data_IF_377482055203
#
_entry.id   IF_377482055203
#
_cell.length_a   1.000
_cell.length_b   1.000
_cell.length_c   1.000
_cell.angle_alpha   90.00
_cell.angle_beta   90.00
_cell.angle_gamma   90.00
#
_symmetry.space_group_name_H-M   'P 1'
#
loop_
_entity.id
_entity.type
_entity.pdbx_description
1 polymer ?
#
# COMPACT_ATOMS: atom_id res chain seq x y z
N UNK A 1 20.02 11.30 4.17
CA UNK A 1 19.66 9.46 4.64
C UNK A 1 20.02 9.33 6.26
N UNK A 2 19.17 8.33 6.71
CA UNK A 2 19.00 8.29 8.36
C UNK A 2 19.49 6.56 8.52
N UNK A 3 20.17 6.20 9.67
CA UNK A 3 20.33 5.06 10.15
C UNK A 3 19.10 4.07 10.46
N UNK A 4 18.98 3.09 9.66
CA UNK A 4 17.87 2.62 10.19
C UNK A 4 16.42 2.34 9.23
N UNK A 5 16.43 3.65 8.20
CA UNK A 5 15.66 3.74 6.95
C UNK A 5 15.68 3.78 5.99
N UNK A 6 15.12 2.80 5.13
CA UNK A 6 15.88 2.56 3.73
C UNK A 6 15.69 3.88 2.83
N UNK A 7 17.14 3.82 2.08
CA UNK A 7 17.42 5.11 1.07
C UNK A 7 16.54 4.84 0.10
N UNK A 8 15.45 3.98 0.03
CA UNK A 8 14.23 4.18 -0.76
C UNK A 8 13.25 5.12 -0.36
N UNK A 9 13.18 5.67 0.54
CA UNK A 9 12.04 6.21 1.66
C UNK A 9 12.31 7.48 1.50
N UNK A 10 11.39 8.82 0.53
CA UNK A 10 11.99 10.18 0.43
C UNK A 10 11.75 10.79 1.59
N UNK A 11 12.16 12.39 1.47
CA UNK A 11 11.43 12.83 2.68
C UNK A 11 10.21 12.84 3.16
N UNK A 12 9.46 12.66 1.45
CA UNK A 12 7.94 13.32 1.40
C UNK A 12 7.24 12.08 2.03
N UNK A 13 7.99 11.04 1.94
CA UNK A 13 7.05 9.57 2.44
C UNK A 13 7.01 9.69 3.49
N UNK A 14 8.34 9.91 4.40
CA UNK A 14 8.69 9.36 5.82
C UNK A 14 7.64 10.22 6.19
N UNK A 15 7.84 11.75 5.94
CA UNK A 15 6.77 12.27 6.83
C UNK A 15 5.40 12.17 6.96
N UNK A 16 4.83 11.66 5.69
CA UNK A 16 3.32 11.18 5.26
C UNK A 16 3.20 9.84 6.49
N UNK A 17 4.06 8.98 6.27
CA UNK A 17 4.62 8.14 7.05
C UNK A 17 4.29 8.39 8.80
N UNK A 18 4.90 9.39 9.30
CA UNK A 18 4.89 10.03 10.19
C UNK A 18 3.28 10.84 11.01
N UNK A 19 3.13 11.39 10.14
CA UNK A 19 1.55 12.22 9.74
C UNK A 19 0.29 11.47 10.37
N UNK A 20 0.53 10.03 9.53
CA UNK A 20 -0.69 9.07 9.69
C UNK A 20 -0.80 8.85 10.86
N UNK A 21 -2.08 8.92 11.45
CA UNK A 21 -2.55 8.25 12.31
C UNK A 21 -3.60 7.11 12.66
N UNK A 22 -4.34 6.49 13.27
CA UNK A 22 -4.63 5.34 13.48
C UNK A 22 -5.73 5.48 12.41
N UNK A 23 -6.41 4.28 11.91
CA UNK A 23 -6.94 3.53 10.88
C UNK A 23 -7.00 4.85 9.26
N UNK A 24 -6.10 5.51 9.31
CA UNK A 24 -5.53 6.66 7.82
C UNK A 24 -4.87 5.04 6.94
N UNK A 25 -5.45 5.26 6.09
CA UNK A 25 -4.99 4.26 5.11
C UNK A 25 -4.12 5.22 3.92
N UNK A 26 -3.16 4.43 3.36
CA UNK A 26 -1.82 4.80 2.22
C UNK A 26 -1.94 3.94 1.03
N UNK A 27 -2.20 4.27 -0.03
CA UNK A 27 -2.59 3.77 -1.41
C UNK A 27 -0.89 3.58 -1.86
N UNK A 28 -0.70 2.15 -2.05
CA UNK A 28 0.45 2.19 -3.24
C UNK A 28 0.00 2.24 -4.69
N UNK A 29 0.20 2.46 -5.66
CA UNK A 29 -0.57 2.40 -6.87
C UNK A 29 0.75 2.07 -7.76
N UNK A 30 -0.14 1.26 -9.09
CA UNK A 30 1.03 0.75 -9.90
C UNK A 30 1.10 2.09 -10.79
N UNK A 31 1.78 1.88 -11.60
CA UNK A 31 1.92 2.94 -13.18
C UNK A 31 0.73 3.47 -13.75
N UNK A 32 -0.44 2.67 -13.72
CA UNK A 32 -1.55 2.76 -14.72
C UNK A 32 -2.56 3.20 -13.48
N UNK A 33 -2.68 3.54 -12.41
CA UNK A 33 -3.42 3.85 -11.34
C UNK A 33 -3.68 5.54 -11.78
N UNK A 34 -4.34 5.70 -11.49
CA UNK A 34 -5.19 7.57 -11.72
C UNK A 34 -4.74 8.27 -10.47
N UNK A 35 -3.04 8.37 -9.85
CA UNK A 35 -3.02 8.91 -8.65
C UNK A 35 -3.02 10.52 -8.33
N UNK A 36 -2.66 10.80 -9.38
CA UNK A 36 -2.61 12.39 -9.18
C UNK A 36 -4.11 12.59 -9.41
N UNK A 37 -5.20 12.42 -10.00
CA UNK A 37 -6.44 12.41 -10.48
C UNK A 37 -6.74 12.21 -8.80
N UNK A 38 -6.91 11.65 -7.76
CA UNK A 38 -7.58 10.82 -6.76
C UNK A 38 -6.83 11.22 -5.65
N UNK A 39 -5.48 11.43 -5.57
CA UNK A 39 -4.53 11.68 -3.88
C UNK A 39 -5.26 12.93 -3.53
N UNK A 40 -5.37 12.88 -1.94
CA UNK A 40 -5.36 14.02 -1.15
C UNK A 40 -3.73 14.44 -1.03
N UNK A 41 -3.22 13.74 -1.19
CA UNK A 41 -1.91 14.16 -0.88
C UNK A 41 -1.13 13.01 -1.57
N UNK A 42 -0.25 13.29 -2.65
CA UNK A 42 0.12 12.40 -3.48
C UNK A 42 1.64 12.56 -3.33
N UNK A 43 2.63 11.41 -3.33
CA UNK A 43 4.02 10.67 -3.12
C UNK A 43 4.74 10.69 -4.38
N UNK A 44 5.25 10.88 -5.28
CA UNK A 44 5.83 10.07 -6.52
C UNK A 44 7.06 9.21 -6.02
N UNK A 45 7.03 8.04 -6.40
CA UNK A 45 7.92 7.31 -6.68
C UNK A 45 7.82 6.17 -7.50
N UNK A 46 8.15 6.91 -8.73
CA UNK A 46 8.03 6.39 -10.13
C UNK A 46 9.09 5.41 -10.71
N UNK A 47 10.05 5.40 -9.99
CA UNK A 47 11.32 4.47 -10.29
C UNK A 47 11.34 3.55 -9.26
N UNK A 48 10.36 3.04 -8.63
CA UNK A 48 10.32 2.01 -8.03
C UNK A 48 8.95 1.20 -8.28
N UNK A 49 9.52 0.04 -7.90
CA UNK A 49 8.51 -1.20 -7.97
C UNK A 49 7.24 -1.38 -6.29
N UNK A 50 6.81 -1.80 -6.56
CA UNK A 50 5.60 -1.65 -5.42
C UNK A 50 6.45 -2.76 -3.83
N UNK A 51 6.73 -3.75 -4.58
CA UNK A 51 7.17 -4.98 -3.38
C UNK A 51 8.42 -4.08 -2.69
N UNK A 52 9.27 -3.45 -3.71
CA UNK A 52 10.59 -3.47 -2.80
C UNK A 52 10.12 -1.90 -1.91
N UNK A 53 9.18 -1.05 -2.02
CA UNK A 53 8.75 -0.21 -1.78
C UNK A 53 7.48 -0.57 -0.05
N UNK A 54 7.17 -1.93 0.16
CA UNK A 54 6.21 -2.60 1.03
C UNK A 54 7.73 -3.00 1.63
N UNK A 55 8.94 -3.12 1.31
CA UNK A 55 9.69 -3.99 2.25
C UNK A 55 10.58 -2.90 2.84
N UNK A 56 10.25 -1.67 2.31
CA UNK A 56 10.97 -0.94 3.32
C UNK A 56 10.05 0.13 4.06
N UNK A 57 8.85 0.24 3.66
CA UNK A 57 8.13 0.86 4.49
C UNK A 57 7.53 0.17 5.84
N UNK A 58 6.95 -1.22 5.69
CA UNK A 58 6.63 -2.13 6.59
C UNK A 58 7.22 -2.45 7.78
N UNK A 59 8.72 -2.23 8.09
CA UNK A 59 9.31 -2.33 9.06
C UNK A 59 9.11 -0.77 9.84
N UNK A 60 8.41 0.05 9.67
CA UNK A 60 8.29 1.38 10.18
C UNK A 60 6.77 1.54 10.36
N UNK A 61 6.06 0.46 9.79
CA UNK A 61 4.28 0.88 9.40
C UNK A 61 3.63 -0.36 10.52
N UNK A 62 3.08 -0.10 11.36
CA UNK A 62 2.40 -1.19 11.84
C UNK A 62 0.99 -1.29 11.28
N UNK A 63 0.78 -2.28 10.72
CA UNK A 63 -0.73 -2.70 10.28
C UNK A 63 -1.92 -2.46 11.61
N UNK A 64 -2.82 -2.04 10.90
CA UNK A 64 -4.29 -2.06 12.29
C UNK A 64 -4.78 -3.33 12.67
N UNK A 65 -4.39 -3.54 13.63
CA UNK A 65 -5.07 -5.42 14.55
C UNK A 65 -6.22 -4.92 14.59
N UNK A 66 -6.84 -4.11 14.82
CA UNK A 66 -8.79 -3.69 14.95
C UNK A 66 -9.51 -4.42 14.13
N UNK A 67 -9.07 -4.31 13.11
CA UNK A 67 -9.64 -4.91 11.83
C UNK A 67 -9.51 -6.08 11.45
N UNK A 68 -10.01 -7.13 10.60
CA UNK A 68 -10.24 -8.60 10.00
C UNK A 68 -8.62 -8.30 8.70
N UNK A 69 -9.19 -7.37 7.47
CA UNK A 69 -7.98 -7.18 6.75
C UNK A 69 -7.32 -5.29 6.55
N UNK A 70 -6.41 -5.35 7.41
CA UNK A 70 -5.60 -4.12 7.41
C UNK A 70 -4.97 -4.13 5.64
N UNK A 71 -4.62 -4.38 4.92
CA UNK A 71 -4.41 -4.99 3.30
C UNK A 71 -5.63 -5.35 2.97
N UNK A 72 -5.22 -4.18 1.64
CA UNK A 72 -6.31 -4.61 0.33
C UNK A 72 -5.94 -4.22 -0.88
N UNK A 73 -6.56 -5.63 -1.52
CA UNK A 73 -6.07 -5.34 -3.12
C UNK A 73 -7.41 -4.52 -4.02
N UNK A 74 -7.12 -4.36 -4.74
CA UNK A 74 -8.39 -4.05 -6.20
C UNK A 74 -8.90 -5.64 -6.58
N UNK A 75 -9.35 -6.04 -6.65
CA UNK A 75 -10.18 -7.14 -6.88
C UNK A 75 -10.16 -7.26 -8.41
N UNK A 76 -9.76 -8.38 -9.49
CA UNK A 76 -9.63 -8.42 -10.64
C UNK A 76 -11.32 -8.60 -11.37
N UNK A 77 -11.24 -7.56 -12.39
CA UNK A 77 -12.42 -7.06 -13.10
C UNK A 77 -13.50 -8.83 -13.45
N UNK A 78 -14.74 -8.98 -13.40
CA UNK A 78 -15.16 -10.10 -13.86
C UNK A 78 -14.87 -10.05 -15.28
N UNK A 79 -14.51 -11.74 -15.82
CA UNK A 79 -14.52 -11.42 -17.08
C UNK A 79 -12.86 -11.63 -17.30
N UNK A 80 -12.32 -10.60 -16.84
CA UNK A 80 -10.62 -10.55 -17.04
C UNK A 80 -9.66 -11.56 -16.64
N UNK A 81 -9.06 -12.39 -17.12
CA UNK A 81 -7.96 -13.69 -17.15
C UNK A 81 -6.81 -13.33 -16.61
N UNK A 82 -6.57 -11.85 -15.86
CA UNK A 82 -5.37 -12.01 -15.59
C UNK A 82 -4.84 -12.31 -14.51
N UNK A 83 -3.55 -13.38 -14.76
CA UNK A 83 -2.80 -13.92 -13.21
C UNK A 83 -2.54 -12.57 -12.57
N UNK A 84 -2.44 -12.58 -10.94
CA UNK A 84 -1.67 -11.43 -10.56
C UNK A 84 -0.58 -12.37 -9.72
N UNK A 85 0.52 -13.01 -10.01
CA UNK A 85 1.56 -13.25 -9.11
C UNK A 85 2.13 -12.39 -8.29
N UNK A 86 2.38 -10.90 -8.47
CA UNK A 86 2.47 -10.18 -7.17
C UNK A 86 2.15 -10.34 -6.13
N UNK A 87 0.53 -10.67 -6.06
CA UNK A 87 -0.28 -11.01 -4.84
C UNK A 87 0.33 -11.62 -3.95
N UNK A 88 1.04 -12.71 -4.39
CA UNK A 88 1.69 -13.97 -3.62
C UNK A 88 3.16 -12.82 -2.79
N UNK A 89 3.61 -12.36 -3.69
CA UNK A 89 4.49 -11.87 -3.02
C UNK A 89 4.63 -10.54 -2.10
N UNK A 90 3.52 -9.74 -2.41
CA UNK A 90 2.61 -8.71 -1.36
C UNK A 90 2.45 -9.80 -0.02
N UNK A 91 1.75 -11.00 -0.10
CA UNK A 91 1.36 -11.87 0.69
C UNK A 91 2.68 -12.28 2.15
N UNK A 92 3.68 -12.67 0.94
CA UNK A 92 5.20 -12.73 1.49
C UNK A 92 5.83 -11.87 2.39
N UNK A 93 5.64 -10.69 1.55
CA UNK A 93 6.33 -9.49 2.31
C UNK A 93 5.56 -9.19 3.48
N UNK A 94 4.13 -8.88 3.57
CA UNK A 94 3.62 -8.73 4.96
C UNK A 94 3.78 -9.70 5.93
N UNK A 95 4.13 -10.96 5.91
CA UNK A 95 4.02 -11.92 6.72
C UNK A 95 5.20 -11.83 7.27
N UNK A 96 6.16 -11.36 6.38
CA UNK A 96 7.36 -11.28 7.26
C UNK A 96 7.50 -9.82 8.30
N UNK A 97 6.84 -9.32 8.00
CA UNK A 97 6.75 -8.39 9.01
C UNK A 97 5.27 -8.10 9.92
N UNK A 98 4.44 -8.51 9.66
CA UNK A 98 3.42 -8.63 10.22
C UNK A 98 2.16 -10.43 10.11
N UNK A 99 2.97 -11.28 11.13
CA UNK A 99 2.62 -12.53 11.13
C UNK A 99 0.94 -13.01 11.41
N UNK A 100 0.07 -12.48 11.09
CA UNK A 100 -1.30 -12.61 11.03
C UNK A 100 -1.91 -13.34 9.77
N UNK A 101 -2.40 -14.08 9.96
CA UNK A 101 -2.84 -14.94 8.45
C UNK A 101 -4.68 -14.11 8.46
N UNK A 102 -4.79 -14.50 6.88
CA UNK A 102 -5.84 -13.99 6.56
C UNK A 102 -6.05 -12.19 6.53
N UNK A 103 -5.02 -11.73 6.60
CA UNK A 103 -4.85 -9.76 6.32
C UNK A 103 -5.50 -9.51 5.44
N UNK A 104 -5.19 -10.18 3.87
CA UNK A 104 -5.77 -9.88 2.88
C UNK A 104 -7.07 -9.82 2.32
N UNK A 105 -7.31 -8.35 1.84
CA UNK A 105 -9.19 -8.31 0.83
C UNK A 105 -9.13 -7.83 0.01
N UNK A 106 -9.98 -8.63 -0.89
CA UNK A 106 -9.95 -7.84 -2.39
C UNK A 106 -11.58 -7.20 -2.29
N UNK A 107 -11.03 -5.89 -2.74
CA UNK A 107 -11.83 -4.41 -3.29
C UNK A 107 -12.60 -4.70 -4.68
N UNK A 108 -13.64 -4.19 -5.16
CA UNK A 108 -13.81 -3.86 -5.79
C UNK A 108 -13.49 -2.83 -7.01
N UNK A 109 -13.13 -2.57 -8.57
CA UNK A 109 -12.29 -1.58 -8.48
C UNK A 109 -13.03 -0.64 -8.21
N UNK A 110 -14.49 0.20 -8.79
CA UNK A 110 -14.92 1.31 -8.41
C UNK A 110 -14.78 1.58 -6.78
N UNK A 111 -15.33 0.88 -6.29
CA UNK A 111 -14.95 0.70 -4.28
C UNK A 111 -13.48 0.75 -3.65
N UNK A 112 -12.36 0.20 -4.74
CA UNK A 112 -11.31 0.45 -4.46
C UNK A 112 -10.60 1.96 -5.05
N UNK A 113 -11.25 2.39 -5.73
CA UNK A 113 -11.52 3.98 -6.27
C UNK A 113 -11.48 5.08 -5.62
N UNK A 114 -12.53 4.29 -4.93
CA UNK A 114 -13.34 5.41 -3.70
C UNK A 114 -12.76 5.84 -2.43
N UNK A 115 -11.96 4.44 -2.14
CA UNK A 115 -11.37 4.44 -0.66
C UNK A 115 -9.95 5.14 -0.75
N UNK A 116 -9.66 5.38 -2.61
CA UNK A 116 -8.20 5.83 -2.68
C UNK A 116 -8.87 7.31 -2.28
N UNK A 117 -9.72 8.09 -3.10
CA UNK A 117 -9.69 9.10 -3.20
C UNK A 117 -9.78 9.29 -1.28
N UNK A 118 -10.51 8.65 -0.51
CA UNK A 118 -10.55 8.97 0.91
C UNK A 118 -8.72 8.83 1.70
N UNK A 119 -8.02 8.20 1.04
CA UNK A 119 -6.88 7.68 1.72
C UNK A 119 -6.05 8.72 2.35
N UNK A 120 -5.58 8.76 3.10
CA UNK A 120 -4.90 9.69 3.72
C UNK A 120 -3.61 10.76 2.61
N UNK A 121 -2.89 9.11 1.72
CA UNK A 121 -2.00 9.29 0.71
C UNK A 121 -1.95 8.37 -0.49
N UNK A 122 -1.61 8.75 -1.00
CA UNK A 122 -1.44 7.78 -2.68
C UNK A 122 0.35 7.91 -2.82
N UNK A 123 0.96 6.55 -2.43
CA UNK A 123 2.08 6.54 -3.43
C UNK A 123 1.94 5.96 -5.45
N UNK A 124 2.18 7.10 -5.86
CA UNK A 124 2.42 7.05 -7.43
C UNK A 124 3.98 5.79 -7.61
N UNK A 125 3.90 4.69 -8.06
CA UNK A 125 5.26 3.89 -8.53
C UNK A 125 5.43 3.77 -9.85
N UNK A 126 6.16 3.32 -9.68
CA UNK A 126 6.50 2.46 -11.55
C UNK A 126 6.45 0.88 -11.80
N UNK A 127 5.01 0.75 -10.65
CA UNK A 127 5.33 -0.89 -10.95
C UNK A 127 4.05 -1.05 -12.01
N UNK A 128 4.55 -2.06 -12.69
CA UNK A 128 4.27 -2.73 -14.40
C UNK A 128 3.53 -3.39 -13.84
N UNK A 129 2.97 -4.37 -12.79
CA UNK A 129 2.27 -5.50 -12.97
C UNK A 129 0.90 -5.27 -12.71
N UNK A 130 -0.37 -5.70 -13.29
CA UNK A 130 -1.81 -5.49 -13.65
C UNK A 130 -1.96 -5.67 -12.22
N UNK A 131 -3.34 -5.20 -11.61
CA UNK A 131 -4.27 -5.27 -10.47
C UNK A 131 -2.96 -5.08 -9.08
N UNK A 132 -1.81 -4.00 -9.04
CA UNK A 132 -0.59 -4.24 -8.46
C UNK A 132 -1.09 -3.04 -7.02
N UNK A 133 -2.03 -2.86 -7.31
CA UNK A 133 -2.71 -1.54 -6.41
C UNK A 133 -2.78 -2.06 -4.99
N UNK A 134 -2.09 -1.09 -4.05
CA UNK A 134 -2.42 -2.04 -2.13
C UNK A 134 -2.94 -1.04 -1.60
N UNK A 135 -3.78 -1.16 -0.35
CA UNK A 135 -3.92 0.01 0.59
C UNK A 135 -3.77 -1.02 2.12
N UNK A 136 -2.79 0.19 2.70
CA UNK A 136 -2.35 -0.08 3.85
C UNK A 136 -3.54 0.43 4.88
N UNK A 137 -3.67 -0.05 5.88
CA UNK A 137 -4.44 0.33 7.09
C UNK A 137 -3.53 0.88 7.89
N UNK A 138 -3.40 1.82 8.45
CA UNK A 138 -2.39 2.25 9.64
C UNK A 138 -2.98 1.57 10.96
N UNK A 139 -2.16 0.95 11.68
CA UNK A 139 -2.54 0.51 13.36
C UNK A 139 -1.60 1.95 14.57
N UNK A 140 -1.68 0.98 15.24
CA UNK A 140 -1.22 1.55 16.37
C UNK A 140 0.12 0.87 16.64
N UNK A 141 1.40 1.60 17.56
CA UNK A 141 1.89 0.96 18.17
C UNK A 141 1.93 0.82 19.25
N UNK A 142 2.73 0.12 20.28
CA UNK A 142 1.79 -0.53 21.64
C UNK A 142 3.47 -0.93 21.95
N UNK A 143 3.61 -0.43 23.54
CA UNK A 143 4.64 -0.75 23.98
C UNK A 143 4.69 -1.71 25.38
#
# INVERSE_FOLDING_TARGET
>A
MLKGISGLISPELIKILMEMGHSDEIVFADGNFPAASHAQRLVRCDGHGIPELLNAVLPLFPLDVYVDHPVSLMAVTPGDTVETPIWQEYKQIVSNYHPVEDVFEEVERFAFYERAKKAYAIVSTGEKALYANVILKKGVITQ
#
